data_IF_054365455266
#
_entry.id   IF_054365455266
#
_cell.length_a   1.000
_cell.length_b   1.000
_cell.length_c   1.000
_cell.angle_alpha   90.00
_cell.angle_beta   90.00
_cell.angle_gamma   90.00
#
_symmetry.space_group_name_H-M   'P 1'
#
loop_
_entity.id
_entity.type
_entity.pdbx_description
1 polymer ?
#
# COMPACT_ATOMS: atom_id res chain seq x y z
N UNK A 1 -9.22 -24.61 -67.63
CA UNK A 1 -8.15 -23.38 -67.44
C UNK A 1 -9.30 -22.08 -66.80
N UNK A 2 -10.37 -21.98 -66.90
CA UNK A 2 -11.17 -20.39 -66.28
C UNK A 2 -11.31 -21.03 -64.96
N UNK A 3 -12.03 -22.30 -64.41
CA UNK A 3 -12.40 -22.67 -63.24
C UNK A 3 -11.03 -23.00 -62.43
N UNK A 4 -10.03 -23.72 -62.43
CA UNK A 4 -8.81 -23.37 -62.31
C UNK A 4 -8.21 -22.03 -61.70
N UNK A 5 -8.04 -20.89 -62.46
CA UNK A 5 -8.49 -19.40 -61.75
C UNK A 5 -9.08 -19.06 -60.85
N UNK A 6 -10.80 -19.27 -61.21
CA UNK A 6 -11.41 -18.94 -60.39
C UNK A 6 -11.37 -19.96 -58.69
N UNK A 7 -11.11 -20.71 -58.80
CA UNK A 7 -10.62 -21.98 -57.69
C UNK A 7 -9.32 -21.27 -56.92
N UNK A 8 -8.20 -20.86 -57.27
CA UNK A 8 -6.99 -20.56 -56.82
C UNK A 8 -7.55 -18.96 -56.27
N UNK A 9 -8.35 -18.09 -56.68
CA UNK A 9 -8.76 -16.93 -56.27
C UNK A 9 -9.49 -17.50 -54.88
N UNK A 10 -10.42 -18.31 -54.86
CA UNK A 10 -11.22 -18.84 -54.07
C UNK A 10 -10.56 -18.94 -52.23
N UNK A 11 -9.94 -19.91 -52.63
CA UNK A 11 -8.79 -20.04 -52.17
C UNK A 11 -7.96 -19.01 -51.04
N UNK A 12 -7.49 -18.35 -52.29
CA UNK A 12 -6.50 -16.99 -51.75
C UNK A 12 -7.30 -16.48 -50.66
N UNK A 13 -9.09 -15.74 -51.38
CA UNK A 13 -9.98 -15.26 -50.40
C UNK A 13 -10.59 -15.52 -48.88
N UNK A 14 -10.44 -17.17 -49.05
CA UNK A 14 -10.95 -17.44 -47.83
C UNK A 14 -9.11 -17.73 -46.95
N UNK A 15 -7.94 -17.87 -47.70
CA UNK A 15 -7.19 -17.80 -46.76
C UNK A 15 -6.98 -16.62 -46.06
N UNK A 16 -7.14 -15.68 -46.77
CA UNK A 16 -7.20 -14.09 -46.32
C UNK A 16 -8.00 -13.81 -45.05
N UNK A 17 -9.62 -14.22 -45.43
CA UNK A 17 -10.25 -14.30 -44.34
C UNK A 17 -9.78 -15.17 -43.13
N UNK A 18 -9.75 -16.19 -43.12
CA UNK A 18 -9.03 -16.86 -42.48
C UNK A 18 -7.85 -16.20 -41.66
N UNK A 19 -7.00 -15.35 -41.87
CA UNK A 19 -5.85 -14.68 -41.44
C UNK A 19 -6.58 -13.22 -40.83
N UNK A 20 -7.44 -12.60 -41.10
CA UNK A 20 -8.09 -11.74 -40.71
C UNK A 20 -8.90 -11.50 -39.33
N UNK A 21 -9.83 -13.68 -39.35
CA UNK A 21 -10.27 -13.97 -38.30
C UNK A 21 -9.22 -14.06 -37.21
N UNK A 22 -7.85 -14.66 -37.82
CA UNK A 22 -7.18 -14.98 -36.81
C UNK A 22 -6.78 -13.99 -35.74
N UNK A 23 -6.15 -12.89 -36.59
CA UNK A 23 -5.75 -11.78 -36.35
C UNK A 23 -6.65 -10.77 -35.40
N UNK A 24 -7.80 -11.06 -35.62
CA UNK A 24 -8.86 -10.71 -34.66
C UNK A 24 -9.18 -11.38 -33.63
N UNK A 25 -9.03 -12.34 -33.22
CA UNK A 25 -8.64 -13.23 -31.94
C UNK A 25 -7.51 -12.73 -31.40
N UNK A 26 -6.67 -12.78 -32.14
CA UNK A 26 -5.39 -12.56 -31.72
C UNK A 26 -5.48 -11.15 -30.55
N UNK A 27 -5.47 -10.15 -31.34
CA UNK A 27 -5.64 -8.56 -30.76
C UNK A 27 -6.89 -8.84 -29.71
N UNK A 28 -8.05 -9.42 -29.59
CA UNK A 28 -8.64 -9.62 -28.34
C UNK A 28 -7.86 -10.05 -27.03
N UNK A 29 -7.55 -11.31 -27.50
CA UNK A 29 -6.80 -12.09 -26.50
C UNK A 29 -5.47 -11.32 -26.04
N UNK A 30 -4.81 -10.50 -26.92
CA UNK A 30 -3.69 -9.42 -26.15
C UNK A 30 -4.17 -8.21 -26.20
N UNK A 31 -5.46 -7.78 -26.16
CA UNK A 31 -6.40 -7.17 -24.53
C UNK A 31 -6.79 -7.21 -23.94
N UNK A 32 -7.52 -8.74 -23.84
CA UNK A 32 -7.91 -9.11 -23.10
C UNK A 32 -7.14 -9.33 -21.52
N UNK A 33 -5.66 -10.02 -21.93
CA UNK A 33 -4.53 -9.99 -21.23
C UNK A 33 -3.90 -8.93 -20.61
N UNK A 34 -3.57 -8.12 -21.45
CA UNK A 34 -3.39 -6.19 -21.18
C UNK A 34 -4.04 -5.68 -20.14
N UNK A 35 -5.60 -5.88 -19.98
CA UNK A 35 -6.85 -5.21 -19.20
C UNK A 35 -6.94 -6.21 -17.83
N UNK A 36 -6.32 -7.40 -17.81
CA UNK A 36 -6.48 -8.43 -16.85
C UNK A 36 -4.90 -8.11 -16.00
N UNK A 37 -3.75 -7.83 -17.17
CA UNK A 37 -2.41 -7.76 -15.98
C UNK A 37 -2.83 -5.84 -15.30
N UNK A 38 -3.11 -5.70 -16.10
CA UNK A 38 -3.37 -4.28 -15.41
C UNK A 38 -4.26 -4.07 -14.13
N UNK A 39 -5.38 -4.46 -14.51
CA UNK A 39 -6.36 -4.90 -13.11
C UNK A 39 -5.94 -5.25 -11.88
N UNK A 40 -4.86 -6.66 -12.39
CA UNK A 40 -4.06 -7.07 -11.11
C UNK A 40 -3.19 -6.42 -11.08
N UNK A 41 -2.39 -5.41 -11.62
CA UNK A 41 -1.09 -4.62 -10.81
C UNK A 41 -1.94 -3.34 -9.78
N UNK A 42 -2.41 -2.87 -10.80
CA UNK A 42 -3.47 -1.62 -9.95
C UNK A 42 -3.78 -2.30 -8.18
N UNK A 43 -4.40 -3.88 -8.86
CA UNK A 43 -5.09 -4.31 -7.06
C UNK A 43 -3.57 -3.99 -6.43
N UNK A 44 -2.69 -4.78 -6.80
CA UNK A 44 -1.21 -5.31 -5.84
C UNK A 44 -0.82 -3.59 -5.36
N UNK A 45 -1.14 -2.54 -6.17
CA UNK A 45 -0.47 -1.14 -6.08
C UNK A 45 -1.24 -0.73 -4.66
N UNK A 46 -2.90 -0.73 -4.61
CA UNK A 46 -3.60 -0.73 -3.68
C UNK A 46 -3.03 -1.07 -2.45
N UNK A 47 -3.15 -2.43 -2.59
CA UNK A 47 -3.00 -3.69 -1.17
C UNK A 47 -1.82 -3.05 -0.69
N UNK A 48 -0.44 -2.93 -1.89
CA UNK A 48 0.83 -2.25 -1.03
C UNK A 48 0.87 -0.89 0.11
N UNK A 49 -0.36 -0.31 -1.01
CA UNK A 49 -0.43 1.54 -0.17
C UNK A 49 -0.89 1.18 0.87
N UNK A 50 -2.01 0.66 0.87
CA UNK A 50 -2.63 -0.05 1.89
C UNK A 50 -2.41 -0.64 3.34
N UNK A 51 -1.09 -1.11 3.19
CA UNK A 51 -0.22 -1.86 3.71
C UNK A 51 0.54 -0.90 4.28
N UNK A 52 1.42 -0.37 3.51
CA UNK A 52 2.61 1.23 3.71
C UNK A 52 1.46 2.03 4.76
N UNK A 53 0.64 2.31 4.33
CA UNK A 53 -0.32 3.23 5.21
C UNK A 53 -0.11 3.09 6.49
N UNK A 54 -0.98 1.65 6.93
CA UNK A 54 -1.25 1.08 7.76
C UNK A 54 0.02 0.90 8.85
N UNK A 55 1.21 0.82 8.35
CA UNK A 55 2.58 0.46 9.11
C UNK A 55 3.04 2.25 9.46
N UNK A 56 2.41 3.40 8.54
CA UNK A 56 2.96 4.23 8.81
C UNK A 56 2.26 5.25 10.16
N UNK A 57 0.76 4.82 10.00
CA UNK A 57 -0.35 4.83 11.14
C UNK A 57 0.29 4.14 12.48
N UNK A 58 0.66 2.91 12.24
CA UNK A 58 0.94 2.38 13.67
C UNK A 58 2.27 2.58 14.40
N UNK A 59 3.06 3.32 13.30
CA UNK A 59 4.43 3.55 13.83
C UNK A 59 4.31 5.08 14.07
N UNK A 60 3.23 5.66 13.94
CA UNK A 60 2.52 7.09 14.40
C UNK A 60 2.07 7.12 15.90
N UNK A 61 1.51 6.25 16.02
CA UNK A 61 0.80 5.94 17.11
C UNK A 61 2.14 5.23 18.24
N UNK A 62 2.45 3.93 17.65
CA UNK A 62 3.73 3.65 18.71
C UNK A 62 4.37 5.30 19.09
N UNK A 63 4.49 6.21 18.48
CA UNK A 63 5.52 7.42 18.60
C UNK A 63 4.86 8.20 19.34
N UNK A 64 3.45 8.22 19.20
CA UNK A 64 2.73 9.09 20.45
C UNK A 64 2.88 8.43 21.50
N UNK A 65 2.13 6.99 21.73
CA UNK A 65 2.46 6.71 22.73
C UNK A 65 3.69 6.47 23.46
N UNK A 66 5.01 6.50 22.78
CA UNK A 66 6.46 6.78 23.83
C UNK A 66 6.16 8.68 24.21
N UNK A 67 5.78 8.97 23.31
CA UNK A 67 6.00 10.50 23.93
C UNK A 67 5.02 10.81 24.86
N UNK A 68 3.61 10.18 25.05
CA UNK A 68 2.92 10.65 26.44
C UNK A 68 4.02 9.71 27.13
N UNK A 69 3.92 8.56 26.83
CA UNK A 69 4.61 7.79 28.36
C UNK A 69 5.89 8.48 28.93
N UNK A 70 6.83 9.14 27.97
CA UNK A 70 8.13 9.65 28.97
C UNK A 70 7.98 11.01 29.40
N UNK A 71 6.61 11.83 29.02
CA UNK A 71 5.97 13.31 29.49
C UNK A 71 5.22 12.75 30.96
N UNK A 72 4.83 11.54 31.03
CA UNK A 72 3.96 11.00 32.29
C UNK A 72 5.27 10.75 33.20
N UNK A 73 6.04 9.95 32.80
CA UNK A 73 7.32 9.97 33.38
C UNK A 73 8.28 10.86 34.05
N UNK A 74 8.36 11.97 33.00
CA UNK A 74 9.28 13.00 33.35
C UNK A 74 8.27 14.09 34.71
N UNK A 75 6.87 14.48 34.57
CA UNK A 75 5.85 14.39 35.17
C UNK A 75 5.98 14.43 36.78
N UNK A 76 5.96 12.60 36.57
CA UNK A 76 5.83 11.90 37.87
C UNK A 76 7.13 11.96 38.32
N UNK A 77 8.54 12.97 37.97
CA UNK A 77 9.78 12.48 38.27
C UNK A 77 9.83 14.16 38.79
N UNK A 78 9.13 14.82 38.71
CA UNK A 78 8.91 16.58 38.68
C UNK A 78 8.22 16.23 40.21
N UNK A 79 7.20 15.55 40.14
CA UNK A 79 6.38 15.83 41.36
C UNK A 79 7.15 15.13 42.54
N UNK A 80 7.73 14.10 42.03
CA UNK A 80 8.21 13.57 43.43
C UNK A 80 9.59 14.29 44.08
N UNK A 81 10.07 14.67 42.72
CA UNK A 81 11.55 16.01 43.26
C UNK A 81 11.11 17.51 44.13
N UNK A 82 9.81 17.47 43.66
CA UNK A 82 9.40 18.44 44.56
C UNK A 82 8.58 18.19 46.07
N UNK A 83 7.93 16.84 45.62
CA UNK A 83 7.46 16.22 47.77
C UNK A 83 9.02 15.91 48.08
N UNK A 84 9.60 15.73 47.65
CA UNK A 84 10.91 15.24 48.11
C UNK A 84 11.43 16.97 49.30
N UNK A 85 11.38 17.48 47.86
CA UNK A 85 12.15 19.01 48.22
C UNK A 85 11.30 19.60 49.55
N UNK A 86 9.70 19.69 49.53
CA UNK A 86 8.92 19.62 50.59
C UNK A 86 8.94 19.16 52.08
N UNK A 87 9.36 17.69 51.87
CA UNK A 87 9.60 16.97 53.20
C UNK A 87 11.22 17.53 53.49
N UNK A 88 11.87 17.43 53.43
CA UNK A 88 13.36 18.38 53.50
C UNK A 88 13.13 19.58 54.05
N UNK A 89 12.30 20.35 53.59
CA UNK A 89 12.30 21.38 54.55
C UNK A 89 11.24 21.91 55.58
N UNK A 90 10.59 20.99 55.48
CA UNK A 90 9.73 20.83 56.61
C UNK A 90 9.89 20.09 57.76
N UNK A 91 11.38 18.77 57.52
CA UNK A 91 12.19 18.25 58.30
C UNK A 91 13.03 19.12 58.93
N UNK A 92 13.62 20.18 57.97
CA UNK A 92 14.72 21.10 58.37
C UNK A 92 13.59 22.45 59.42
N UNK A 93 12.86 22.89 58.76
CA UNK A 93 12.08 23.31 60.08
C UNK A 93 11.28 22.87 61.33
N UNK A 94 11.54 21.79 61.22
CA UNK A 94 11.13 20.93 62.41
C UNK A 94 12.24 21.00 63.19
N UNK A 95 13.48 20.49 63.07
CA UNK A 95 14.88 20.62 63.43
C UNK A 95 15.43 21.78 64.34
N UNK A 96 14.86 23.09 63.90
CA UNK A 96 15.04 24.39 64.23
C UNK A 96 13.73 24.43 65.37
N UNK A 97 13.08 24.14 65.35
CA UNK A 97 11.99 24.20 66.81
C UNK A 97 12.37 23.39 67.82
#
# INVERSE_FOLDING_TARGET
MAQEIIDAIRQAEQAAEQREAQAGQQAEEIIAEARSGAAAQKSELIRQAREKAAQTENAAKAQADRIMADAEQAEGAELEALRGNREVRSGSKSGIG
#
